data_IF_854308929204
#
_entry.id   IF_854308929204
#
_cell.length_a   1.000
_cell.length_b   1.000
_cell.length_c   1.000
_cell.angle_alpha   90.00
_cell.angle_beta   90.00
_cell.angle_gamma   90.00
#
_symmetry.space_group_name_H-M   'P 1'
#
loop_
_entity.id
_entity.type
_entity.pdbx_description
1 polymer ?
#
# COMPACT_ATOMS: atom_id res chain seq x y z
N UNK A 1 -11.32 4.76 -10.40
CA UNK A 1 -10.32 6.01 -11.56
C UNK A 1 -9.08 6.37 -10.11
N UNK A 2 -9.35 6.77 -9.01
CA UNK A 2 -8.39 7.14 -8.07
C UNK A 2 -7.20 6.78 -8.07
N UNK A 3 -7.58 4.84 -7.74
CA UNK A 3 -6.95 3.84 -7.64
C UNK A 3 -6.01 3.39 -8.78
N UNK A 4 -6.90 3.57 -9.72
CA UNK A 4 -5.95 2.97 -11.38
C UNK A 4 -5.04 4.31 -11.32
N UNK A 5 -5.26 5.15 -11.20
CA UNK A 5 -4.47 6.47 -11.26
C UNK A 5 -2.56 6.34 -9.95
N UNK A 6 -3.16 5.81 -9.41
CA UNK A 6 -2.42 5.32 -8.01
C UNK A 6 -1.40 4.41 -8.23
N UNK A 7 -1.88 3.20 -8.90
CA UNK A 7 -1.61 2.21 -9.56
C UNK A 7 -0.54 2.32 -10.91
N UNK A 8 -0.88 3.26 -11.65
CA UNK A 8 0.03 3.23 -12.61
C UNK A 8 1.09 4.36 -12.52
N UNK A 9 0.55 5.46 -11.10
CA UNK A 9 1.98 6.06 -10.49
C UNK A 9 3.15 5.01 -10.46
N UNK A 10 2.39 3.69 -8.94
CA UNK A 10 3.61 2.42 -8.90
C UNK A 10 4.35 1.74 -9.99
N UNK A 11 3.81 1.94 -10.40
CA UNK A 11 4.52 0.95 -12.36
C UNK A 11 5.22 2.03 -13.04
N UNK A 12 5.20 3.12 -13.28
CA UNK A 12 5.75 4.39 -13.57
C UNK A 12 6.95 5.20 -12.72
N UNK A 13 7.10 4.69 -11.48
CA UNK A 13 8.38 5.40 -10.85
C UNK A 13 9.22 4.59 -10.74
N UNK A 14 9.93 5.21 -10.92
CA UNK A 14 11.39 5.18 -11.51
C UNK A 14 12.54 5.21 -10.00
N UNK A 15 11.91 6.36 -8.63
CA UNK A 15 13.17 6.06 -7.66
C UNK A 15 12.54 4.96 -6.82
N UNK A 16 13.14 4.37 -5.93
CA UNK A 16 12.82 3.83 -4.58
C UNK A 16 11.96 4.24 -3.83
N UNK A 17 12.21 5.42 -3.39
CA UNK A 17 11.38 6.26 -2.76
C UNK A 17 10.16 6.13 -2.98
N UNK A 18 9.76 6.88 -4.36
CA UNK A 18 8.95 7.20 -5.04
C UNK A 18 7.83 6.09 -5.21
N UNK A 19 8.11 4.98 -5.38
CA UNK A 19 7.43 3.63 -5.57
C UNK A 19 6.58 3.56 -3.93
N UNK A 20 8.04 3.31 -2.87
CA UNK A 20 7.72 3.03 -1.38
C UNK A 20 5.98 3.93 -1.26
N UNK A 21 6.20 5.49 -1.15
CA UNK A 21 5.20 6.23 -0.60
C UNK A 21 3.98 5.85 -1.74
N UNK A 22 3.79 5.93 -3.32
CA UNK A 22 2.66 5.05 -4.26
C UNK A 22 2.15 4.00 -3.65
N UNK A 23 3.39 3.08 -3.05
CA UNK A 23 2.90 1.69 -2.75
C UNK A 23 2.43 1.79 -1.85
N UNK A 24 2.03 2.75 -0.43
CA UNK A 24 1.61 2.50 0.72
C UNK A 24 0.31 3.37 0.46
N UNK A 25 0.57 4.64 -0.52
CA UNK A 25 -0.65 5.61 -1.04
C UNK A 25 -1.93 4.76 -1.75
N UNK A 26 -1.46 3.36 -1.98
CA UNK A 26 -2.67 2.57 -2.59
C UNK A 26 -3.31 1.82 -1.57
N UNK A 27 -2.68 1.83 -0.32
CA UNK A 27 -3.56 0.99 0.34
C UNK A 27 -5.09 1.47 0.89
N UNK A 28 -4.94 2.79 0.99
CA UNK A 28 -6.00 3.96 1.39
C UNK A 28 -7.15 3.61 0.33
N UNK A 29 -6.68 3.88 -0.85
CA UNK A 29 -8.28 3.96 -1.71
C UNK A 29 -8.53 2.14 -1.09
N UNK A 30 -7.58 0.84 -1.51
CA UNK A 30 -8.35 -0.15 -1.18
C UNK A 30 -9.09 -0.78 0.02
N UNK A 31 -8.26 0.27 1.35
CA UNK A 31 -8.95 0.37 2.40
C UNK A 31 -10.92 0.52 2.13
N UNK A 32 -10.65 1.92 2.14
CA UNK A 32 -12.01 2.42 1.79
C UNK A 32 -13.02 1.42 0.49
N UNK A 33 -12.14 0.33 -0.10
CA UNK A 33 -13.08 -0.02 -1.16
C UNK A 33 -13.77 -0.85 -0.30
N UNK A 34 -12.92 -1.56 0.29
CA UNK A 34 -13.21 -3.28 1.44
C UNK A 34 -14.12 -2.22 2.44
N UNK A 35 -14.34 -1.05 3.14
CA UNK A 35 -14.79 -0.63 4.16
C UNK A 35 -16.30 0.10 3.69
N UNK A 36 -16.48 0.35 2.60
CA UNK A 36 -17.76 0.94 1.79
C UNK A 36 -18.47 0.18 1.17
N UNK A 37 -17.93 -0.71 -0.16
CA UNK A 37 -18.79 -1.55 -0.60
C UNK A 37 -18.65 -3.36 -0.03
N UNK A 38 -18.11 -3.45 0.84
CA UNK A 38 -18.20 -4.81 1.73
C UNK A 38 -19.89 -5.19 2.18
N UNK A 39 -20.05 -6.57 1.61
CA UNK A 39 -21.37 -7.12 1.55
C UNK A 39 -21.64 -7.40 3.12
N UNK A 40 -20.63 -8.04 3.69
CA UNK A 40 -20.96 -8.33 5.03
C UNK A 40 -21.07 -7.73 5.89
N UNK A 41 -21.26 -7.89 7.37
CA UNK A 41 -21.14 -7.11 8.41
C UNK A 41 -19.22 -6.92 9.15
N UNK A 42 -18.95 -8.10 9.17
CA UNK A 42 -17.48 -8.19 9.48
C UNK A 42 -16.29 -7.24 8.46
N UNK A 43 -16.73 -6.46 7.07
CA UNK A 43 -16.44 -5.91 6.83
C UNK A 43 -15.08 -5.05 7.13
N UNK A 44 -15.77 -4.48 7.94
CA UNK A 44 -14.98 -3.84 9.28
C UNK A 44 -13.45 -4.63 9.82
N UNK A 45 -13.51 -5.48 9.90
CA UNK A 45 -12.46 -6.34 10.22
C UNK A 45 -11.72 -7.02 9.33
N UNK A 46 -11.87 -7.49 8.27
CA UNK A 46 -11.82 -7.39 7.44
C UNK A 46 -10.64 -6.76 6.48
N UNK A 47 -11.46 -5.33 6.66
CA UNK A 47 -10.47 -4.08 6.19
C UNK A 47 -9.31 -3.93 7.12
N UNK A 48 -8.99 -3.83 8.40
CA UNK A 48 -8.19 -4.11 9.62
C UNK A 48 -7.09 -5.22 9.07
N UNK A 49 -7.61 -6.35 8.93
CA UNK A 49 -6.59 -7.45 8.51
C UNK A 49 -6.04 -6.97 7.47
N UNK A 50 -6.72 -6.96 6.50
CA UNK A 50 -6.13 -6.57 5.30
C UNK A 50 -4.96 -6.00 5.18
N UNK A 51 -5.97 -4.39 6.39
CA UNK A 51 -4.54 -3.37 6.06
C UNK A 51 -3.27 -3.47 7.12
N UNK A 52 -3.62 -4.51 8.23
CA UNK A 52 -2.34 -4.56 8.87
C UNK A 52 -1.32 -5.92 8.18
N UNK A 53 -1.75 -6.90 7.55
CA UNK A 53 -0.87 -7.43 6.36
C UNK A 53 -0.26 -7.26 5.96
N UNK A 54 -0.72 -6.22 4.72
CA UNK A 54 -0.05 -5.14 3.57
C UNK A 54 1.42 -3.99 4.32
N UNK A 55 0.57 -3.57 5.89
CA UNK A 55 1.64 -2.59 6.47
C UNK A 55 2.95 -3.39 7.00
N UNK A 56 2.50 -5.04 7.56
CA UNK A 56 3.52 -5.41 7.84
C UNK A 56 4.68 -6.21 6.35
N UNK A 57 3.81 -5.80 5.38
CA UNK A 57 4.91 -6.28 3.71
C UNK A 57 5.68 -4.68 4.02
N UNK A 58 4.49 -3.81 4.14
CA UNK A 58 5.69 -2.56 3.10
C UNK A 58 6.95 -1.99 4.58
N UNK A 59 6.98 -2.29 5.76
CA UNK A 59 7.65 -2.20 6.79
C UNK A 59 9.06 -2.82 6.23
N UNK A 60 8.60 -3.86 6.26
CA UNK A 60 10.08 -5.28 5.55
C UNK A 60 10.58 -4.19 4.57
N UNK A 61 9.83 -3.71 3.42
CA UNK A 61 10.35 -3.36 2.25
C UNK A 61 10.99 -1.78 2.95
N UNK A 62 10.39 -1.22 3.96
CA UNK A 62 11.27 0.20 3.92
C UNK A 62 12.70 -0.51 4.53
N UNK A 63 12.50 -1.05 5.07
CA UNK A 63 13.91 -1.32 5.84
C UNK A 63 15.65 -2.01 4.56
N UNK A 64 14.78 -2.64 3.83
CA UNK A 64 14.93 -3.00 2.69
C UNK A 64 15.74 -1.83 1.94
N UNK A 65 15.09 -1.23 1.34
CA UNK A 65 15.30 0.64 1.04
C UNK A 65 16.58 0.82 1.75
N UNK A 66 16.47 1.94 3.60
CA UNK A 66 17.15 1.92 3.90
C UNK A 66 18.59 1.20 3.73
N UNK A 67 18.70 -0.03 4.01
CA UNK A 67 20.08 -1.05 3.55
C UNK A 67 20.69 -0.26 2.27
N UNK A 68 20.00 -0.29 1.22
CA UNK A 68 20.25 -0.24 -0.34
C UNK A 68 20.95 1.07 0.45
N UNK A 69 20.21 2.05 0.42
CA UNK A 69 20.69 3.64 0.41
C UNK A 69 22.30 3.84 1.44
N UNK A 70 22.58 2.93 2.31
CA UNK A 70 23.70 2.24 3.06
C UNK A 70 23.95 1.93 2.54
N UNK A 71 24.27 0.77 1.52
CA UNK A 71 25.32 0.09 0.98
C UNK A 71 26.03 0.91 0.33
N UNK A 72 24.83 1.64 -0.77
CA UNK A 72 25.16 2.97 -1.61
C UNK A 72 26.11 4.10 -1.32
#
# INVERSE_FOLDING_TARGET
>A
LISLAILLGVFCSSDLLVFYILFESSLIPLFLMIGIWGSREEKVKAAFYFFFYTLLGSLLMLLSIFKIYLLT
#
